data_IF_284839849078
#
_entry.id   IF_284839849078
#
_cell.length_a   1.000
_cell.length_b   1.000
_cell.length_c   1.000
_cell.angle_alpha   90.00
_cell.angle_beta   90.00
_cell.angle_gamma   90.00
#
_symmetry.space_group_name_H-M   'P 1'
#
loop_
_entity.id
_entity.type
_entity.pdbx_description
1 polymer ?
#
# COMPACT_ATOMS: atom_id res chain seq x y z
N UNK A 1 16.05 -40.00 17.95
CA UNK A 1 14.99 -39.40 17.75
C UNK A 1 15.42 -37.78 17.12
N UNK A 2 15.53 -37.83 16.00
CA UNK A 2 15.87 -36.50 15.50
C UNK A 2 14.69 -35.93 15.13
N UNK A 3 14.46 -34.98 16.17
CA UNK A 3 13.21 -33.55 16.07
C UNK A 3 13.82 -32.94 14.99
N UNK A 4 12.65 -33.24 13.99
CA UNK A 4 12.66 -31.94 12.89
C UNK A 4 12.54 -30.27 13.26
N UNK A 5 13.13 -29.46 13.19
CA UNK A 5 12.86 -28.28 13.28
C UNK A 5 11.92 -27.33 13.84
N UNK A 6 10.63 -27.47 13.81
CA UNK A 6 9.27 -27.26 13.51
C UNK A 6 9.71 -25.49 13.67
N UNK A 7 9.63 -25.33 12.03
CA UNK A 7 9.77 -24.51 11.24
C UNK A 7 8.56 -23.11 11.93
N UNK A 8 8.53 -22.56 12.37
CA UNK A 8 7.97 -21.25 13.02
C UNK A 8 7.44 -20.56 11.59
N UNK A 9 6.55 -20.24 12.01
CA UNK A 9 6.21 -19.28 10.54
C UNK A 9 6.34 -17.85 11.30
N UNK A 10 7.22 -17.07 10.33
CA UNK A 10 7.17 -15.25 10.29
C UNK A 10 5.93 -14.78 11.02
N UNK A 11 5.86 -14.46 11.57
CA UNK A 11 4.51 -13.57 11.98
C UNK A 11 4.57 -12.07 12.17
N UNK A 12 3.54 -11.19 12.31
CA UNK A 12 3.63 -9.63 12.76
C UNK A 12 3.81 -9.53 13.70
N UNK A 13 4.48 -8.64 14.41
CA UNK A 13 4.03 -7.98 16.29
C UNK A 13 2.80 -8.07 16.36
N UNK A 14 2.77 -8.76 17.85
CA UNK A 14 1.28 -9.10 18.19
C UNK A 14 0.50 -7.32 18.29
N UNK A 15 1.12 -5.96 18.74
CA UNK A 15 0.44 -4.91 18.51
C UNK A 15 0.04 -4.65 16.91
N UNK A 16 0.67 -5.45 15.80
CA UNK A 16 0.14 -5.38 14.39
C UNK A 16 -0.67 -6.02 13.98
N UNK A 17 -0.98 -7.24 14.74
CA UNK A 17 -1.75 -8.40 14.05
C UNK A 17 -3.12 -8.03 14.94
N UNK A 18 -3.24 -7.59 15.85
CA UNK A 18 -4.59 -6.94 16.85
C UNK A 18 -5.40 -6.27 15.75
N UNK A 19 -4.39 -5.16 14.95
CA UNK A 19 -5.48 -4.30 14.50
C UNK A 19 -5.54 -4.69 13.05
N UNK A 20 -5.70 -5.95 12.48
CA UNK A 20 -5.73 -6.03 11.25
C UNK A 20 -7.11 -6.47 11.19
N UNK A 21 -7.68 -6.56 10.15
CA UNK A 21 -9.18 -7.14 9.82
C UNK A 21 -9.00 -8.76 10.10
N UNK A 22 -9.66 -9.44 11.04
CA UNK A 22 -10.17 -10.66 11.03
C UNK A 22 -9.92 -11.32 9.88
N UNK A 23 -9.52 -12.47 9.49
CA UNK A 23 -9.36 -13.29 8.14
C UNK A 23 -8.73 -12.21 7.45
N UNK A 24 -7.97 -11.43 7.03
CA UNK A 24 -7.77 -10.39 5.71
C UNK A 24 -6.63 -11.47 5.82
N UNK A 25 -5.80 -12.11 5.96
CA UNK A 25 -4.71 -13.29 5.50
C UNK A 25 -4.47 -14.01 6.84
N UNK A 26 -4.05 -15.40 5.98
CA UNK A 26 -4.15 -17.03 6.36
C UNK A 26 -2.34 -16.99 7.14
N UNK A 27 -2.07 -17.48 8.30
CA UNK A 27 -0.52 -17.75 8.49
C UNK A 27 0.38 -17.67 7.49
N UNK A 28 -0.02 -18.65 6.95
CA UNK A 28 1.18 -19.26 5.40
C UNK A 28 1.41 -17.99 4.20
N UNK A 29 0.35 -17.56 3.60
CA UNK A 29 0.48 -16.41 2.99
C UNK A 29 0.96 -14.94 3.58
N UNK A 30 0.65 -15.14 4.91
CA UNK A 30 1.29 -13.59 5.77
C UNK A 30 2.78 -14.09 5.89
N UNK A 31 3.16 -14.98 6.64
CA UNK A 31 4.56 -15.60 6.40
C UNK A 31 5.24 -15.71 5.40
N UNK A 32 4.74 -15.86 3.77
CA UNK A 32 5.60 -15.49 3.10
C UNK A 32 5.65 -14.30 2.34
N UNK A 33 4.92 -13.23 2.46
CA UNK A 33 4.39 -11.99 2.20
C UNK A 33 5.62 -11.40 3.31
N UNK A 34 5.89 -11.59 4.31
CA UNK A 34 6.67 -11.16 5.66
C UNK A 34 8.21 -11.74 5.36
N UNK A 35 8.35 -12.74 4.57
CA UNK A 35 9.72 -13.12 4.02
C UNK A 35 10.12 -12.44 2.81
N UNK A 36 9.06 -12.11 1.32
CA UNK A 36 9.49 -10.99 0.48
C UNK A 36 9.76 -10.11 0.87
N UNK A 37 8.77 -8.85 2.07
CA UNK A 37 9.32 -7.60 1.98
C UNK A 37 10.19 -7.53 2.93
N UNK A 38 10.80 -8.63 3.89
CA UNK A 38 11.87 -8.85 4.28
C UNK A 38 13.26 -8.67 3.88
N UNK A 39 12.72 -9.30 2.32
CA UNK A 39 13.77 -9.69 1.22
C UNK A 39 14.42 -8.17 0.41
N UNK A 40 13.20 -7.27 -0.22
CA UNK A 40 13.00 -6.42 -0.83
C UNK A 40 13.78 -5.44 0.36
N UNK A 41 13.59 -5.31 1.77
CA UNK A 41 13.82 -4.29 2.34
C UNK A 41 15.52 -4.09 2.68
N UNK A 42 16.40 -5.83 2.91
CA UNK A 42 17.25 -6.41 2.87
C UNK A 42 18.32 -6.11 1.86
N UNK A 43 17.98 -6.72 0.67
CA UNK A 43 18.73 -7.05 -0.77
C UNK A 43 18.30 -6.19 -1.85
N UNK A 44 17.15 -5.30 -1.63
CA UNK A 44 16.46 -4.18 -2.97
C UNK A 44 17.68 -2.93 -2.98
N UNK A 45 17.65 -2.88 -4.07
CA UNK A 45 18.73 -1.44 -4.55
C UNK A 45 17.63 -0.09 -3.47
N UNK A 46 18.75 0.03 -3.15
CA UNK A 46 18.09 1.58 -2.03
C UNK A 46 17.11 2.71 -3.08
N UNK A 47 17.59 2.81 -4.13
CA UNK A 47 16.83 3.54 -5.19
C UNK A 47 15.66 2.95 -5.92
N UNK A 48 15.46 2.00 -5.86
CA UNK A 48 14.32 1.46 -6.40
C UNK A 48 13.65 0.05 -5.59
N UNK A 49 14.00 0.76 -3.90
CA UNK A 49 13.30 -0.01 -2.68
C UNK A 49 11.82 0.23 -2.64
N UNK A 50 11.45 1.84 -3.33
CA UNK A 50 10.30 2.36 -3.11
C UNK A 50 8.93 1.37 -4.03
N UNK A 51 9.83 1.24 -5.71
CA UNK A 51 8.72 0.28 -6.16
C UNK A 51 8.58 -0.82 -5.84
N UNK A 52 9.56 -1.75 -5.41
CA UNK A 52 9.56 -2.92 -4.92
C UNK A 52 8.52 -3.21 -3.61
N UNK A 53 8.46 -2.49 -2.69
CA UNK A 53 7.42 -1.79 -1.73
C UNK A 53 6.02 -1.34 -2.38
N UNK A 54 6.27 -0.86 -3.52
CA UNK A 54 4.92 -0.24 -4.13
C UNK A 54 4.27 -1.60 -4.67
N UNK A 55 5.06 -2.33 -5.54
CA UNK A 55 4.67 -3.42 -5.93
C UNK A 55 4.21 -4.51 -4.95
N UNK A 56 4.62 -4.87 -3.94
CA UNK A 56 4.43 -5.94 -2.88
C UNK A 56 3.18 -5.63 -2.29
N UNK A 57 3.21 -4.21 -1.88
CA UNK A 57 1.56 -3.61 -1.52
C UNK A 57 0.44 -4.19 -2.37
N UNK A 58 0.48 -3.82 -3.38
CA UNK A 58 -0.07 -3.99 -4.34
C UNK A 58 -0.81 -5.82 -4.73
N UNK A 59 0.65 -6.31 -4.73
CA UNK A 59 0.47 -8.01 -4.71
C UNK A 59 -0.42 -8.59 -3.56
N UNK A 60 -0.01 -7.89 -2.16
CA UNK A 60 -0.97 -8.50 -0.68
C UNK A 60 -2.04 -8.14 -0.93
N UNK A 61 -2.21 -7.19 -1.44
CA UNK A 61 -3.80 -6.59 -1.40
C UNK A 61 -4.75 -7.76 -1.91
N UNK A 62 -3.97 -7.56 -3.88
CA UNK A 62 -4.83 -7.81 -4.95
C UNK A 62 -4.64 -9.69 -4.64
N UNK A 63 -3.79 -9.87 -4.41
CA UNK A 63 -3.33 -11.53 -5.16
C UNK A 63 -3.45 -12.36 -4.10
N UNK A 64 -2.85 -12.00 -2.96
CA UNK A 64 -1.95 -12.93 -1.34
C UNK A 64 -3.09 -13.19 -0.83
N UNK A 65 -3.69 -11.95 -0.30
CA UNK A 65 -4.53 -11.87 1.08
C UNK A 65 -5.65 -12.24 0.70
N UNK A 66 -6.34 -12.50 1.88
CA UNK A 66 -8.26 -13.10 1.68
C UNK A 66 -8.95 -11.82 1.01
N UNK A 67 -8.96 -10.30 0.93
CA UNK A 67 -9.34 -9.50 0.98
C UNK A 67 -9.74 -9.74 -0.66
N UNK A 68 -11.44 -9.36 -0.42
CA UNK A 68 -11.95 -9.12 -2.14
C UNK A 68 -12.86 -7.50 -1.54
N UNK A 69 -12.57 -6.67 -2.68
CA UNK A 69 -13.37 -5.40 -3.34
C UNK A 69 -14.32 -5.65 -3.90
N UNK A 70 -15.43 -5.16 -3.36
CA UNK A 70 -17.06 -5.25 -4.12
C UNK A 70 -17.22 -3.74 -3.87
N UNK A 71 -18.41 -2.82 -3.65
CA UNK A 71 -18.89 -1.86 -3.09
C UNK A 71 -17.82 -1.69 -2.24
N UNK A 72 -17.44 -2.90 -0.73
CA UNK A 72 -16.78 -2.47 -0.07
C UNK A 72 -15.43 -3.35 0.22
N UNK A 73 -14.82 -2.89 0.71
CA UNK A 73 -13.62 -3.57 0.94
C UNK A 73 -14.13 -4.80 2.29
N UNK A 74 -13.94 -6.59 2.21
CA UNK A 74 -13.85 -6.97 2.75
C UNK A 74 -13.34 -8.44 2.72
N UNK A 75 -13.55 -9.33 3.51
CA UNK A 75 -12.46 -10.79 3.48
C UNK A 75 -13.50 -11.70 2.33
N UNK A 76 -13.05 -12.58 1.55
CA UNK A 76 -12.93 -13.17 0.47
C UNK A 76 -13.22 -14.86 1.40
N UNK A 77 -12.98 -15.41 -0.09
CA UNK A 77 -12.76 -16.95 -0.18
C UNK A 77 -11.26 -16.85 0.53
N UNK A 78 -11.09 -17.25 2.17
CA UNK A 78 -9.90 -18.11 2.37
C UNK A 78 -8.86 -18.63 2.01
N UNK A 79 -7.43 -18.35 1.81
CA UNK A 79 -6.36 -19.12 1.23
C UNK A 79 -5.70 -19.92 2.40
N UNK A 80 -5.68 -21.38 1.78
CA UNK A 80 -4.86 -21.87 2.67
C UNK A 80 -3.67 -21.75 2.38
N UNK A 81 -3.29 -21.57 1.17
CA UNK A 81 -2.18 -20.81 0.94
C UNK A 81 -2.58 -19.73 -0.68
N UNK A 82 -0.84 -19.17 -1.02
CA UNK A 82 -0.93 -18.34 -2.12
C UNK A 82 0.20 -18.11 -2.55
N UNK A 83 0.48 -17.85 -3.91
CA UNK A 83 1.85 -17.72 -4.60
C UNK A 83 2.40 -16.08 -4.12
N UNK A 84 3.53 -15.73 -3.93
CA UNK A 84 3.96 -14.47 -3.17
C UNK A 84 4.61 -14.00 -4.22
N UNK A 85 5.73 -14.07 -4.91
CA UNK A 85 7.07 -13.71 -5.61
C UNK A 85 6.26 -13.52 -6.73
N UNK A 86 5.77 -14.98 -7.97
CA UNK A 86 5.10 -14.46 -9.06
C UNK A 86 4.01 -12.88 -9.13
N UNK A 87 2.91 -12.53 -8.25
CA UNK A 87 1.91 -12.21 -8.37
C UNK A 87 2.81 -10.33 -8.35
N UNK A 88 4.05 -10.01 -7.33
CA UNK A 88 5.23 -9.14 -7.21
C UNK A 88 5.97 -8.98 -8.11
N UNK A 89 6.38 -10.04 -9.12
CA UNK A 89 7.34 -9.81 -10.26
C UNK A 89 6.59 -9.39 -11.18
N UNK A 90 5.15 -10.04 -11.23
CA UNK A 90 4.40 -9.42 -12.77
C UNK A 90 4.12 -7.63 -12.24
N UNK A 91 3.71 -7.35 -11.22
CA UNK A 91 3.94 -6.24 -10.77
C UNK A 91 5.09 -5.41 -10.92
N UNK A 92 6.07 -5.65 -11.22
CA UNK A 92 7.31 -5.23 -10.99
C UNK A 92 7.76 -4.97 -12.51
N UNK A 93 7.31 -5.87 -13.41
CA UNK A 93 7.49 -6.27 -14.68
C UNK A 93 6.61 -5.40 -15.70
N UNK A 94 5.31 -4.87 -14.90
CA UNK A 94 4.64 -4.25 -15.73
C UNK A 94 4.87 -2.89 -15.58
N UNK A 95 5.50 -1.99 -14.13
CA UNK A 95 5.81 -1.02 -14.16
C UNK A 95 6.99 -0.61 -14.64
N UNK A 96 7.72 -1.60 -15.20
CA UNK A 96 9.35 -1.07 -16.07
C UNK A 96 8.94 -1.37 -17.54
N UNK A 97 7.45 -2.16 -17.87
CA UNK A 97 7.51 -1.92 -19.35
C UNK A 97 6.53 -0.77 -19.64
N UNK A 98 6.10 0.02 -18.49
CA UNK A 98 5.25 1.36 -18.21
C UNK A 98 6.06 2.22 -18.21
N UNK A 99 7.36 2.16 -17.75
CA UNK A 99 8.50 3.35 -18.07
C UNK A 99 9.59 3.05 -19.01
N UNK A 100 9.59 1.92 -19.95
CA UNK A 100 9.93 2.32 -21.62
C UNK A 100 8.90 2.74 -22.44
N UNK A 101 7.14 2.10 -22.18
CA UNK A 101 6.40 2.62 -22.99
C UNK A 101 6.42 4.26 -23.26
N UNK A 102 6.47 4.88 -22.17
CA UNK A 102 6.37 6.46 -21.91
C UNK A 102 7.61 7.04 -21.69
N UNK A 103 8.51 6.37 -21.87
CA UNK A 103 10.42 6.83 -21.59
C UNK A 103 10.51 7.65 -22.61
N UNK A 104 9.85 7.84 -23.48
CA UNK A 104 10.26 8.73 -24.74
C UNK A 104 9.29 10.13 -24.84
N UNK A 105 8.53 10.32 -23.77
CA UNK A 105 7.97 11.60 -23.32
C UNK A 105 8.98 12.36 -22.59
N UNK A 106 9.84 12.22 -22.13
CA UNK A 106 10.63 12.66 -21.10
C UNK A 106 11.27 14.24 -21.17
N UNK A 107 10.79 14.68 -22.50
CA UNK A 107 10.98 15.83 -22.96
C UNK A 107 10.05 17.28 -22.59
N UNK A 108 8.69 16.68 -21.67
CA UNK A 108 7.63 17.53 -21.46
C UNK A 108 8.14 18.20 -20.36
N UNK A 109 8.08 19.75 -20.36
CA UNK A 109 8.47 20.56 -18.70
C UNK A 109 7.23 20.29 -17.54
N UNK A 110 7.72 19.51 -16.53
CA UNK A 110 6.80 19.09 -15.33
C UNK A 110 7.53 19.97 -14.30
N UNK A 111 6.30 20.12 -13.71
CA UNK A 111 6.50 20.89 -12.42
C UNK A 111 6.06 20.28 -11.02
N UNK A 112 6.69 19.87 -9.86
CA UNK A 112 6.41 19.47 -8.98
C UNK A 112 6.13 20.11 -8.00
N UNK A 113 4.89 20.54 -7.43
CA UNK A 113 5.25 21.72 -5.96
C UNK A 113 4.44 21.23 -5.17
N UNK A 114 5.11 21.43 -3.50
CA UNK A 114 4.63 20.83 -2.41
C UNK A 114 4.16 21.93 -1.91
N UNK A 115 3.17 22.10 -1.77
CA UNK A 115 2.35 23.07 -1.18
C UNK A 115 0.61 22.48 -0.31
N UNK A 116 -0.15 23.71 0.27
CA UNK A 116 -1.61 23.09 0.51
C UNK A 116 -2.40 23.95 -0.83
N UNK A 117 -3.13 22.54 -1.77
CA UNK A 117 -4.04 23.04 -2.51
C UNK A 117 -4.74 24.13 -2.33
N UNK A 118 -5.33 23.81 -0.93
CA UNK A 118 -6.44 25.32 -0.87
C UNK A 118 -5.65 26.57 -0.62
N UNK A 119 -4.49 26.78 -0.80
CA UNK A 119 -3.80 28.07 -0.62
C UNK A 119 -3.03 28.21 -2.89
N UNK A 120 -3.53 28.07 -3.65
CA UNK A 120 -3.32 27.46 -4.56
C UNK A 120 -2.54 28.74 -5.84
N UNK A 121 -2.91 30.11 -5.12
CA UNK A 121 -3.16 31.68 -5.33
C UNK A 121 -1.43 32.22 -5.15
N UNK A 122 -1.24 31.34 -3.67
CA UNK A 122 0.20 31.57 -3.73
C UNK A 122 1.26 30.55 -4.42
N UNK A 123 0.93 30.09 -5.42
CA UNK A 123 1.77 29.05 -5.87
C UNK A 123 1.54 29.00 -7.74
N UNK A 124 0.80 29.40 -8.24
CA UNK A 124 0.10 29.72 -9.53
C UNK A 124 -0.21 31.25 -9.75
N UNK A 125 0.53 31.57 -10.73
CA UNK A 125 -0.26 33.28 -11.49
C UNK A 125 -1.96 32.76 -11.98
N UNK A 126 -2.57 33.91 -11.89
CA UNK A 126 -3.89 33.74 -12.36
C UNK A 126 -3.58 33.85 -14.24
N UNK A 127 -4.31 32.75 -14.74
CA UNK A 127 -4.57 32.92 -15.64
C UNK A 127 -3.80 31.48 -16.35
N UNK A 128 -2.92 30.90 -15.33
CA UNK A 128 -1.82 30.21 -15.89
C UNK A 128 -2.05 28.97 -16.03
N UNK A 129 -2.85 28.27 -16.51
CA UNK A 129 -3.62 26.94 -16.62
C UNK A 129 -4.73 27.15 -17.38
N UNK A 130 -4.50 25.86 -18.32
CA UNK A 130 -5.66 25.58 -19.56
C UNK A 130 -6.64 24.70 -18.65
N UNK A 131 -6.25 23.59 -18.20
CA UNK A 131 -6.96 22.62 -17.76
C UNK A 131 -6.57 22.08 -16.54
N UNK A 132 -7.68 21.58 -15.49
CA UNK A 132 -7.52 21.14 -14.55
C UNK A 132 -7.47 19.40 -14.31
N UNK A 133 -7.43 18.71 -13.69
CA UNK A 133 -7.72 17.09 -14.06
C UNK A 133 -7.42 17.01 -12.10
N UNK A 134 -8.41 16.86 -11.48
CA UNK A 134 -8.81 16.54 -10.17
C UNK A 134 -9.38 15.45 -9.63
N UNK A 135 -9.01 14.73 -8.40
CA UNK A 135 -9.67 13.73 -7.91
C UNK A 135 -9.74 14.36 -6.65
N UNK A 136 -10.43 15.48 -5.83
CA UNK A 136 -10.20 15.60 -4.21
C UNK A 136 -11.01 14.52 -3.35
N UNK A 137 -10.38 15.05 -1.96
CA UNK A 137 -10.94 13.77 -1.15
C UNK A 137 -12.10 13.87 -0.99
N UNK A 138 -12.85 12.29 -1.36
CA UNK A 138 -14.57 12.36 -1.41
C UNK A 138 -14.72 12.20 0.24
N UNK A 139 -16.42 12.99 0.54
CA UNK A 139 -16.82 12.43 1.79
C UNK A 139 -17.43 11.38 1.72
N UNK A 140 -16.43 10.17 1.64
CA UNK A 140 -17.09 8.75 2.07
C UNK A 140 -17.60 8.58 3.42
N UNK A 141 -18.65 7.86 3.13
CA UNK A 141 -19.14 7.13 4.32
C UNK A 141 -18.07 6.08 5.29
N UNK A 142 -17.26 6.02 4.65
CA UNK A 142 -16.55 5.28 5.24
C UNK A 142 -15.03 5.50 5.31
N UNK A 143 -14.37 4.88 6.58
CA UNK A 143 -12.54 6.05 6.22
C UNK A 143 -11.67 4.80 5.48
N UNK A 144 -10.99 5.61 4.57
CA UNK A 144 -9.69 5.04 4.26
C UNK A 144 -9.35 4.10 4.70
N UNK A 145 -8.73 4.21 6.28
CA UNK A 145 -8.09 3.33 6.93
C UNK A 145 -8.73 1.56 6.91
N UNK A 146 -9.84 1.79 6.31
CA UNK A 146 -10.53 0.20 6.47
C UNK A 146 -10.29 0.19 4.62
N UNK A 147 -10.11 0.58 3.84
CA UNK A 147 -9.73 -0.05 2.43
C UNK A 147 -8.02 -0.44 2.49
N UNK A 148 -7.02 0.58 2.88
CA UNK A 148 -5.92 0.19 2.91
C UNK A 148 -5.22 -0.33 4.38
N UNK A 149 -5.99 -0.83 5.07
CA UNK A 149 -5.13 -1.08 6.39
C UNK A 149 -4.27 -2.58 6.61
N UNK A 150 -4.41 -3.22 5.53
CA UNK A 150 -3.65 -4.38 5.60
C UNK A 150 -2.45 -4.06 5.19
N UNK A 151 -1.96 -3.72 3.64
CA UNK A 151 -0.89 -3.06 3.22
C UNK A 151 -0.16 -1.95 4.44
N UNK A 152 -0.79 -1.09 4.83
CA UNK A 152 0.02 -0.11 5.65
C UNK A 152 0.67 -0.86 7.05
N UNK A 153 -0.51 -1.89 7.19
CA UNK A 153 0.27 -2.25 9.12
C UNK A 153 1.33 -3.81 9.03
N UNK A 154 1.24 -4.10 7.52
CA UNK A 154 2.09 -5.08 7.08
C UNK A 154 3.67 -4.41 6.26
N UNK A 155 3.58 -3.11 6.02
CA UNK A 155 4.53 -2.06 5.55
C UNK A 155 5.19 -1.60 6.71
N UNK A 156 4.47 -1.36 7.95
CA UNK A 156 5.10 -0.72 9.30
C UNK A 156 4.56 1.02 9.23
N UNK A 157 3.73 0.99 8.04
CA UNK A 157 3.27 2.42 8.37
C UNK A 157 2.14 2.84 9.51
N UNK A 158 1.48 1.71 9.70
CA UNK A 158 0.52 1.67 10.60
C UNK A 158 1.09 0.45 11.63
N UNK A 159 1.38 1.00 13.25
CA UNK A 159 2.29 -0.11 13.77
C UNK A 159 1.42 -0.47 15.09
N UNK A 160 0.25 0.30 15.31
CA UNK A 160 -0.69 0.19 16.79
C UNK A 160 -2.23 1.27 16.66
N UNK A 161 -2.98 0.87 17.38
CA UNK A 161 -4.20 1.56 17.37
C UNK A 161 -4.08 3.11 16.97
N UNK A 162 -2.92 3.68 17.83
CA UNK A 162 -3.35 4.96 18.36
C UNK A 162 -2.38 5.61 17.07
N UNK A 163 -1.93 5.09 16.02
CA UNK A 163 -1.68 4.90 14.85
C UNK A 163 -2.80 5.08 13.59
N UNK A 164 -3.37 4.39 14.27
CA UNK A 164 -4.66 3.78 13.22
C UNK A 164 -5.79 4.78 13.42
N UNK A 165 -5.89 5.78 14.66
CA UNK A 165 -6.53 6.46 15.06
C UNK A 165 -7.20 8.03 14.65
N UNK A 166 -5.41 7.76 14.72
CA UNK A 166 -4.69 9.50 14.34
C UNK A 166 -5.21 9.62 13.03
N UNK A 167 -4.96 8.43 12.37
CA UNK A 167 -5.25 8.68 10.48
C UNK A 167 -6.45 8.16 10.10
N UNK A 168 -7.60 8.11 11.07
CA UNK A 168 -9.26 8.51 10.67
C UNK A 168 -9.54 10.00 11.12
N UNK A 169 -8.66 10.51 12.26
CA UNK A 169 -9.24 11.98 12.39
C UNK A 169 -8.49 13.27 11.33
N UNK A 170 -7.79 12.59 10.63
CA UNK A 170 -7.58 13.57 9.59
C UNK A 170 -8.84 13.92 8.58
N UNK A 171 -10.10 13.58 8.67
CA UNK A 171 -11.31 14.13 8.31
C UNK A 171 -11.79 14.90 9.19
N UNK A 172 -11.19 15.71 10.11
CA UNK A 172 -11.92 16.20 11.33
C UNK A 172 -11.32 17.48 11.58
N UNK A 173 -10.21 17.89 10.65
CA UNK A 173 -9.86 19.24 10.65
C UNK A 173 -11.16 19.99 9.55
N UNK A 174 -12.50 20.11 10.56
CA UNK A 174 -13.53 20.83 9.74
C UNK A 174 -14.52 21.37 10.96
N UNK A 175 -13.26 22.02 11.51
CA UNK A 175 -14.08 23.04 12.47
C UNK A 175 -13.43 24.18 12.25
N UNK A 176 -14.25 25.28 11.94
CA UNK A 176 -14.05 26.43 11.74
C UNK A 176 -13.01 27.12 12.86
#
# INVERSE_FOLDING_TARGET
>A
ANGSPTTTLKELPAERSKILLKDSSSPRPLHKALVLLDAIDRYGNHQLQSYGRLCFANALVHRISNLKFGPEVGVGKIKSDAPVIDPWLECIRAAVRDSHRYGGGSNVASRIIIADARSVENILKPGSVDFVITSPPYPNEKDYTRTTRLESVVLGLIRNRHELMARRSTKAAHTM
#
